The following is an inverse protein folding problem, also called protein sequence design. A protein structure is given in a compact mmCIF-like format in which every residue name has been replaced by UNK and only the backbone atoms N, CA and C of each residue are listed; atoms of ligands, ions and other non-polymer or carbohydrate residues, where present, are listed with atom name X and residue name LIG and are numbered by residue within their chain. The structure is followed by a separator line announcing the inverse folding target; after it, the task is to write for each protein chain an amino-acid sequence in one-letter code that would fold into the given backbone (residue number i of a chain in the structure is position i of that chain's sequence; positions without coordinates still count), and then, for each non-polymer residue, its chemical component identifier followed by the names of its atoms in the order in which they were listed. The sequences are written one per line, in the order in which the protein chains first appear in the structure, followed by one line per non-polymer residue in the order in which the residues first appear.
data_IF_975649124938
#
_entry.id   IF_975649124938
#
_cell.length_a   1.000
_cell.length_b   1.000
_cell.length_c   1.000
_cell.angle_alpha   90.00
_cell.angle_beta   90.00
_cell.angle_gamma   90.00
#
_symmetry.space_group_name_H-M   'P 1'
#
loop_
_entity.id
_entity.type
_entity.pdbx_description
1 polymer ?
#
# COMPACT_ATOMS: atom_id res chain seq x y z
N UNK A 1 -2.38 -14.62 22.65
CA UNK A 1 -2.16 -13.65 21.94
C UNK A 1 -2.72 -14.04 20.37
N UNK A 2 -2.79 -12.47 20.38
CA UNK A 2 -2.99 -12.27 18.54
C UNK A 2 -2.29 -11.89 17.72
N UNK A 3 -1.34 -12.93 17.49
CA UNK A 3 -0.02 -12.70 16.84
C UNK A 3 -0.37 -11.40 15.17
N UNK A 4 -0.93 -10.61 15.60
CA UNK A 4 -0.87 -9.60 14.19
C UNK A 4 0.25 -9.45 13.61
N UNK A 5 1.07 -10.52 13.30
CA UNK A 5 1.96 -10.67 12.47
C UNK A 5 1.41 -9.70 11.15
N UNK A 6 2.47 -8.78 10.66
CA UNK A 6 1.77 -7.87 9.37
C UNK A 6 2.21 -8.91 8.58
N UNK A 7 0.69 -9.20 7.50
CA UNK A 7 1.05 -10.08 6.25
C UNK A 7 1.40 -9.02 5.52
N UNK A 8 2.71 -8.83 5.27
CA UNK A 8 3.70 -8.12 4.16
C UNK A 8 3.91 -8.97 3.19
N UNK A 9 2.72 -8.62 2.68
CA UNK A 9 3.18 -9.58 0.57
C UNK A 9 4.24 -8.21 0.21
N UNK A 10 4.80 -8.82 -0.65
CA UNK A 10 5.45 -8.08 -1.83
C UNK A 10 4.65 -8.17 -2.84
N UNK A 11 4.05 -6.92 -3.07
CA UNK A 11 3.11 -6.60 -4.04
C UNK A 11 4.12 -5.95 -5.05
N UNK A 12 3.43 -5.68 -6.71
CA UNK A 12 3.91 -5.01 -7.43
C UNK A 12 2.75 -3.80 -7.27
N UNK A 13 3.55 -2.57 -6.99
CA UNK A 13 2.72 -1.11 -6.46
C UNK A 13 3.14 -0.19 -7.62
N UNK A 14 2.30 0.92 -7.91
CA UNK A 14 2.74 1.90 -9.31
C UNK A 14 2.60 2.84 -8.13
N UNK A 15 3.67 3.99 -8.15
CA UNK A 15 4.40 5.32 -7.23
C UNK A 15 3.32 6.12 -8.16
N UNK A 16 2.86 6.51 -7.39
CA UNK A 16 2.01 7.92 -7.64
C UNK A 16 2.11 9.32 -7.48
N UNK A 17 2.81 8.80 -6.32
CA UNK A 17 3.22 10.13 -5.90
C UNK A 17 4.56 9.95 -4.58
N UNK A 18 5.79 10.93 -5.25
CA UNK A 18 7.17 11.43 -3.81
C UNK A 18 6.91 12.11 -3.36
N UNK A 19 6.78 12.06 -2.31
CA UNK A 19 6.35 12.89 -1.42
C UNK A 19 7.77 13.27 -0.22
N UNK A 20 8.58 14.15 0.35
CA UNK A 20 9.48 14.71 1.81
C UNK A 20 9.24 13.42 2.49
N UNK A 21 8.22 13.24 2.84
CA UNK A 21 7.57 12.47 3.79
C UNK A 21 7.93 10.78 3.25
N UNK A 22 8.41 10.47 2.56
CA UNK A 22 7.84 9.23 1.35
C UNK A 22 7.34 9.13 0.31
N UNK A 23 7.35 7.98 -0.37
CA UNK A 23 6.31 7.18 -1.61
C UNK A 23 5.11 6.76 -1.35
N UNK A 24 4.04 7.42 -1.77
CA UNK A 24 2.78 7.02 -2.08
C UNK A 24 3.00 6.16 -3.14
N UNK A 25 2.40 5.08 -2.83
CA UNK A 25 2.29 3.96 -4.17
C UNK A 25 0.71 3.50 -4.16
N UNK A 26 0.23 3.36 -5.58
CA UNK A 26 -0.76 2.57 -5.35
C UNK A 26 -0.58 0.97 -5.74
N UNK A 27 -1.30 0.28 -5.04
CA UNK A 27 -1.90 -1.57 -5.48
C UNK A 27 -2.60 -1.72 -6.52
N UNK A 28 -2.78 -2.59 -7.61
CA UNK A 28 -3.47 -2.65 -8.70
C UNK A 28 -4.73 -3.08 -7.74
N UNK A 29 -5.36 -3.23 -6.77
CA UNK A 29 -6.49 -3.10 -5.95
C UNK A 29 -7.25 -1.78 -6.01
N UNK A 30 -6.01 -0.52 -6.55
CA UNK A 30 -6.67 0.67 -6.19
C UNK A 30 -6.46 1.24 -4.72
N UNK A 31 -5.42 0.66 -4.13
CA UNK A 31 -5.27 1.52 -2.55
C UNK A 31 -4.05 1.77 -2.20
N UNK A 32 -4.28 3.32 -1.92
CA UNK A 32 -3.13 4.06 -1.89
C UNK A 32 -2.08 3.47 -0.82
N UNK A 33 -1.06 3.30 -0.48
CA UNK A 33 -0.34 2.92 0.42
C UNK A 33 1.01 3.97 0.28
N UNK A 34 1.42 4.03 1.76
CA UNK A 34 2.84 4.98 1.80
C UNK A 34 3.86 3.80 2.41
N UNK A 35 5.02 3.34 1.26
CA UNK A 35 5.77 2.33 1.28
C UNK A 35 7.27 3.31 1.64
N UNK A 36 7.64 4.05 2.45
CA UNK A 36 8.82 4.67 3.14
C UNK A 36 9.34 5.81 2.39
N UNK A 37 10.21 5.97 2.21
CA UNK A 37 11.12 6.85 1.34
C UNK A 37 11.51 5.78 0.28
N UNK A 38 11.79 6.31 -0.81
CA UNK A 38 12.06 5.14 -2.48
C UNK A 38 12.54 6.58 -3.24
N UNK A 39 13.83 5.34 -3.77
CA UNK A 39 14.33 5.93 -4.99
C UNK A 39 13.43 5.76 -6.75
N UNK A 40 12.30 6.08 -6.05
CA UNK A 40 11.37 5.66 -7.43
C UNK A 40 10.80 7.25 -8.15
N UNK A 41 10.38 6.94 -9.10
CA UNK A 41 9.43 8.78 -9.48
C UNK A 41 8.12 7.79 -10.00
N UNK A 42 7.00 8.92 -9.60
CA UNK A 42 5.63 9.04 -9.93
C UNK A 42 5.65 8.19 -11.66
N UNK A 43 4.85 6.90 -11.44
CA UNK A 43 4.55 6.30 -12.99
C UNK A 43 5.76 4.75 -13.13
N UNK A 44 6.32 4.97 -12.00
CA UNK A 44 7.50 3.48 -11.54
C UNK A 44 6.87 2.67 -11.16
N UNK A 45 7.35 1.47 -11.76
CA UNK A 45 6.34 0.03 -10.82
C UNK A 45 7.51 -0.59 -10.21
N UNK A 46 7.21 -0.58 -8.46
CA UNK A 46 8.29 -1.35 -7.71
C UNK A 46 7.67 -2.46 -6.85
N UNK A 47 8.54 -3.30 -6.19
CA UNK A 47 7.96 -4.32 -5.36
C UNK A 47 8.13 -3.58 -3.89
N UNK A 48 7.06 -3.54 -3.37
CA UNK A 48 6.91 -3.06 -2.24
C UNK A 48 5.95 -4.05 -1.07
N UNK A 49 6.93 -3.97 -0.02
CA UNK A 49 6.26 -4.18 1.35
C UNK A 49 4.75 -3.93 1.21
N UNK A 50 3.50 -4.21 1.28
CA UNK A 50 2.26 -4.24 1.50
C UNK A 50 1.61 -4.59 2.48
N UNK A 51 1.09 -3.99 3.52
CA UNK A 51 0.21 -4.61 5.22
C UNK A 51 -1.07 -4.98 4.60
N UNK A 52 -1.24 -5.81 4.35
CA UNK A 52 -2.46 -6.71 3.54
C UNK A 52 -3.81 -6.70 4.61
N UNK A 53 -3.33 -6.15 6.18
CA UNK A 53 -4.08 -5.78 6.98
C UNK A 53 -4.64 -4.42 6.99
N UNK A 54 -3.82 -3.35 6.61
CA UNK A 54 -4.18 -2.16 6.27
C UNK A 54 -5.61 -2.39 5.13
N UNK A 55 -5.08 -3.15 3.95
CA UNK A 55 -5.82 -3.33 2.97
C UNK A 55 -6.97 -3.91 3.15
N UNK A 56 -7.25 -4.83 4.12
CA UNK A 56 -8.53 -5.49 4.96
C UNK A 56 -9.24 -4.12 5.90
N UNK A 57 -8.08 -3.73 6.17
CA UNK A 57 -9.26 -2.73 6.98
C UNK A 57 -9.79 -1.83 5.96
N UNK A 58 -8.94 -1.05 5.03
CA UNK A 58 -9.46 -0.23 3.91
C UNK A 58 -10.81 -0.87 3.42
N UNK A 59 -11.08 -1.94 3.09
CA UNK A 59 -11.75 -2.64 2.68
C UNK A 59 -13.01 -2.80 3.61
N UNK A 60 -13.07 -3.17 4.73
CA UNK A 60 -14.18 -3.40 5.59
C UNK A 60 -14.52 -1.86 5.70
N UNK A 61 -13.61 -0.96 5.77
CA UNK A 61 -13.71 0.48 6.13
C UNK A 61 -14.59 1.18 4.70
N UNK A 62 -14.66 0.44 3.74
CA UNK A 62 -15.59 0.80 2.51
C UNK A 62 -16.65 0.26 2.93
N UNK A 63 -17.95 1.59 3.67
CA UNK A 63 -19.22 0.79 3.92
C UNK A 63 -19.87 1.04 1.79
N UNK A 64 -19.47 -0.09 1.33
CA UNK A 64 -20.78 -0.74 0.15
C UNK A 64 -21.16 -1.72 0.96
N UNK A 65 -22.42 -1.22 1.91
CA UNK A 65 -23.35 -1.44 2.13
C UNK A 65 -24.23 -1.21 1.23
N UNK A 66 -24.12 -2.12 -0.31
CA UNK A 66 -25.47 -2.05 -0.91
C UNK A 66 -25.12 -2.52 -2.25
#
# INVERSE_FOLDING_TARGET
MWYVSPAEIIERVEIIAVTDAGCIAETPDGYAVNIGQCDAKAGDYIMAPVDQKLKERAALMNPTGQ
#
